data_IF_806430155899
#
_entry.id   IF_806430155899
#
_cell.length_a   1.000
_cell.length_b   1.000
_cell.length_c   1.000
_cell.angle_alpha   90.00
_cell.angle_beta   90.00
_cell.angle_gamma   90.00
#
_symmetry.space_group_name_H-M   'P 1'
#
loop_
_entity.id
_entity.type
_entity.pdbx_description
1 polymer ?
#
# COMPACT_ATOMS: atom_id res chain seq x y z
N UNK A 1 -0.60 26.68 -0.02
CA UNK A 1 0.05 25.15 0.52
C UNK A 1 -0.73 23.97 0.44
N UNK A 2 -0.02 22.61 -0.13
CA UNK A 2 -1.17 21.42 0.22
C UNK A 2 -0.92 20.54 1.20
N UNK A 3 -1.66 20.24 2.37
CA UNK A 3 -1.62 19.60 3.37
C UNK A 3 -1.81 18.41 2.99
N UNK A 4 -1.04 17.62 2.64
CA UNK A 4 -1.04 15.85 2.61
C UNK A 4 -1.44 15.01 3.77
N UNK A 5 -2.64 14.25 3.97
CA UNK A 5 -2.93 13.43 5.30
C UNK A 5 -2.83 11.87 4.02
N UNK A 6 -2.44 11.03 5.16
CA UNK A 6 -2.07 9.80 4.88
C UNK A 6 -2.54 9.12 6.03
N UNK A 7 -2.94 7.57 6.42
CA UNK A 7 -3.46 7.14 6.86
C UNK A 7 -3.18 5.44 6.61
N UNK A 8 -1.90 5.48 7.09
CA UNK A 8 -1.28 3.90 6.31
C UNK A 8 -2.35 2.66 7.03
N UNK A 9 -3.08 2.72 7.44
CA UNK A 9 -3.86 1.67 8.23
C UNK A 9 -5.20 1.34 7.29
N UNK A 10 -5.90 2.83 6.75
CA UNK A 10 -6.65 2.63 6.09
C UNK A 10 -6.02 2.22 4.49
N UNK A 11 -4.85 2.64 4.43
CA UNK A 11 -4.29 2.13 2.76
C UNK A 11 -3.92 0.45 2.85
N UNK A 12 -3.61 -0.20 3.76
CA UNK A 12 -3.60 -1.43 4.12
C UNK A 12 -5.42 -2.21 4.48
N UNK A 13 -6.41 -1.65 4.67
CA UNK A 13 -7.15 -1.85 4.80
C UNK A 13 -7.90 -2.08 3.01
N UNK A 14 -7.91 -0.61 2.24
CA UNK A 14 -8.60 -0.63 1.05
C UNK A 14 -7.63 -1.94 0.18
N UNK A 15 -6.08 -2.02 0.26
CA UNK A 15 -4.95 -3.02 -0.37
C UNK A 15 -6.49 -4.33 0.02
N UNK A 16 -6.54 -4.59 0.85
CA UNK A 16 -6.81 -5.91 1.61
C UNK A 16 -8.58 -6.19 0.96
N UNK A 17 -9.52 -5.47 0.71
CA UNK A 17 -10.30 -5.11 0.07
C UNK A 17 -10.28 -5.08 -1.37
N UNK A 18 -8.99 -4.56 -1.93
CA UNK A 18 -8.57 -5.00 -3.29
C UNK A 18 -8.61 -6.05 -3.83
N UNK A 19 -7.67 -6.52 -3.27
CA UNK A 19 -7.15 -8.28 -3.44
C UNK A 19 -8.67 -9.27 -2.86
N UNK A 20 -9.79 -9.02 -2.38
CA UNK A 20 -10.89 -9.41 -2.51
C UNK A 20 -11.76 -9.66 -3.85
N UNK A 21 -11.88 -8.25 -4.10
CA UNK A 21 -12.52 -7.74 -5.47
C UNK A 21 -11.85 -8.30 -6.42
N UNK A 22 -10.63 -8.58 -6.08
CA UNK A 22 -9.41 -9.10 -7.51
C UNK A 22 -9.73 -10.68 -7.67
N UNK A 23 -9.88 -11.19 -6.34
CA UNK A 23 -10.37 -12.62 -6.49
C UNK A 23 -11.58 -12.82 -6.73
N UNK A 24 -12.63 -12.38 -6.43
CA UNK A 24 -14.00 -12.55 -7.27
C UNK A 24 -14.15 -12.23 -8.32
N UNK A 25 -13.62 -11.34 -8.48
CA UNK A 25 -13.38 -10.81 -10.27
C UNK A 25 -12.79 -11.87 -11.29
N UNK A 26 -11.32 -12.09 -10.72
CA UNK A 26 -10.63 -13.70 -11.28
C UNK A 26 -12.04 -14.57 -11.36
N UNK A 27 -12.46 -14.99 -10.13
CA UNK A 27 -12.89 -16.54 -10.45
C UNK A 27 -14.79 -16.69 -11.04
N UNK A 28 -15.36 -14.99 -11.46
CA UNK A 28 -16.18 -14.98 -12.06
C UNK A 28 -15.77 -14.71 -13.39
N UNK A 29 -14.18 -14.61 -14.16
CA UNK A 29 -13.77 -14.31 -15.64
C UNK A 29 -13.81 -15.94 -15.60
N UNK A 30 -13.03 -16.68 -14.52
CA UNK A 30 -12.81 -17.98 -14.92
C UNK A 30 -14.42 -18.93 -15.27
N UNK A 31 -14.97 -18.75 -14.01
CA UNK A 31 -16.48 -19.28 -14.83
C UNK A 31 -17.17 -19.12 -16.24
N UNK A 32 -17.01 -17.68 -16.25
CA UNK A 32 -17.53 -17.20 -17.51
C UNK A 32 -16.84 -17.88 -18.53
N UNK A 33 -15.75 -18.30 -18.73
CA UNK A 33 -14.92 -18.33 -20.08
C UNK A 33 -15.49 -19.87 -20.38
N UNK A 34 -15.91 -20.72 -20.52
CA UNK A 34 -16.43 -21.84 -21.29
C UNK A 34 -17.62 -21.29 -21.60
N UNK A 35 -18.53 -20.81 -20.99
CA UNK A 35 -19.47 -20.35 -21.75
C UNK A 35 -19.54 -19.33 -22.97
N UNK A 36 -18.98 -18.23 -22.82
CA UNK A 36 -18.78 -17.04 -23.22
C UNK A 36 -17.65 -17.98 -24.33
N UNK A 37 -16.99 -18.77 -24.82
CA UNK A 37 -16.11 -19.30 -25.87
C UNK A 37 -16.24 -20.56 -26.50
N UNK A 38 -17.30 -21.30 -25.38
CA UNK A 38 -18.05 -22.30 -26.45
C UNK A 38 -19.12 -22.11 -26.98
N UNK A 39 -19.99 -21.05 -27.59
CA UNK A 39 -20.77 -20.84 -27.72
C UNK A 39 -21.26 -21.48 -29.09
N UNK A 40 -22.21 -22.85 -29.45
CA UNK A 40 -22.74 -23.57 -30.60
C UNK A 40 -23.52 -22.74 -31.23
N UNK A 41 -23.36 -23.23 -32.39
CA UNK A 41 -24.23 -22.88 -33.85
C UNK A 41 -25.44 -22.89 -33.42
N UNK A 42 -26.38 -22.25 -33.35
CA UNK A 42 -28.42 -22.45 -33.33
C UNK A 42 -28.76 -22.98 -34.39
N UNK A 43 -27.96 -23.31 -35.44
CA UNK A 43 -28.24 -24.35 -35.91
C UNK A 43 -27.08 -24.36 -37.21
N UNK A 44 -27.68 -25.23 -38.46
CA UNK A 44 -26.26 -26.00 -39.25
C UNK A 44 -26.18 -25.19 -40.24
N UNK A 45 -26.76 -24.42 -40.66
CA UNK A 45 -26.41 -22.49 -41.48
C UNK A 45 -25.44 -22.18 -41.00
N UNK A 46 -24.56 -22.56 -42.30
CA UNK A 46 -23.41 -20.70 -42.22
C UNK A 46 -23.54 -19.66 -41.72
N UNK A 47 -24.48 -18.88 -41.29
CA UNK A 47 -24.67 -17.90 -40.85
C UNK A 47 -24.86 -18.04 -39.23
N UNK A 48 -25.37 -19.10 -38.76
CA UNK A 48 -25.53 -19.60 -37.24
C UNK A 48 -23.85 -19.80 -36.99
N UNK A 49 -23.63 -20.76 -37.47
CA UNK A 49 -21.60 -20.65 -37.37
C UNK A 49 -20.98 -19.64 -37.68
N UNK A 50 -21.21 -18.40 -38.83
CA UNK A 50 -20.75 -17.49 -38.20
C UNK A 50 -21.01 -16.37 -37.00
N UNK A 51 -22.18 -16.56 -36.80
CA UNK A 51 -22.39 -15.78 -35.49
C UNK A 51 -22.06 -16.38 -34.03
N UNK A 52 -21.89 -17.75 -33.97
CA UNK A 52 -21.49 -18.71 -32.83
C UNK A 52 -20.12 -18.27 -32.85
N UNK A 53 -19.57 -18.05 -33.96
CA UNK A 53 -17.45 -17.99 -33.99
C UNK A 53 -17.57 -16.31 -33.38
N UNK A 54 -18.32 -15.65 -33.94
CA UNK A 54 -17.88 -14.28 -33.36
C UNK A 54 -18.07 -13.84 -32.20
N UNK A 55 -18.94 -14.51 -31.18
CA UNK A 55 -19.58 -14.56 -30.28
C UNK A 55 -18.09 -15.26 -29.16
N UNK A 56 -17.59 -16.16 -29.61
CA UNK A 56 -16.70 -17.28 -28.73
C UNK A 56 -15.54 -16.06 -29.06
N UNK A 57 -15.72 -15.47 -30.38
CA UNK A 57 -14.29 -14.74 -30.45
C UNK A 57 -14.29 -13.31 -29.58
N UNK A 58 -15.47 -13.00 -29.44
CA UNK A 58 -15.97 -12.10 -28.13
C UNK A 58 -15.02 -12.42 -26.85
N UNK A 59 -15.61 -13.25 -26.69
CA UNK A 59 -15.67 -14.47 -25.16
C UNK A 59 -13.49 -14.36 -25.18
N UNK A 60 -12.97 -15.14 -26.17
CA UNK A 60 -11.55 -15.12 -25.95
C UNK A 60 -11.01 -13.80 -25.88
N UNK A 61 -11.09 -12.86 -26.43
CA UNK A 61 -10.66 -11.61 -26.46
C UNK A 61 -11.12 -10.53 -24.92
N UNK A 62 -11.96 -10.87 -24.29
CA UNK A 62 -12.09 -10.41 -23.26
C UNK A 62 -11.92 -11.39 -22.42
N UNK A 63 -11.26 -12.73 -22.65
CA UNK A 63 -10.08 -13.52 -21.25
C UNK A 63 -8.92 -13.27 -21.44
N UNK A 64 -8.41 -12.90 -22.35
CA UNK A 64 -6.86 -12.42 -22.98
C UNK A 64 -6.77 -10.78 -22.08
N UNK A 65 -7.93 -10.03 -22.17
CA UNK A 65 -8.08 -9.08 -21.69
C UNK A 65 -8.54 -8.68 -19.90
N UNK A 66 -9.27 -9.68 -19.38
CA UNK A 66 -9.08 -10.56 -17.90
C UNK A 66 -7.88 -10.64 -17.44
N UNK A 67 -6.63 -11.07 -17.63
CA UNK A 67 -5.68 -11.61 -17.54
C UNK A 67 -4.66 -10.70 -17.45
N UNK A 68 -4.84 -9.79 -18.78
CA UNK A 68 -4.18 -8.73 -18.45
C UNK A 68 -4.53 -7.64 -17.29
N UNK A 69 -5.67 -7.31 -16.93
CA UNK A 69 -6.38 -6.46 -15.87
C UNK A 69 -5.67 -7.19 -14.63
N UNK A 70 -5.90 -8.51 -14.29
CA UNK A 70 -5.97 -9.04 -13.10
C UNK A 70 -4.48 -8.97 -12.91
N UNK A 71 -3.16 -9.25 -13.94
CA UNK A 71 -1.65 -8.65 -13.38
C UNK A 71 -1.58 -7.07 -13.12
N UNK A 72 -2.49 -6.68 -13.77
CA UNK A 72 -2.29 -5.03 -13.90
C UNK A 72 -2.65 -4.52 -12.18
N UNK A 73 -3.71 -4.99 -11.72
CA UNK A 73 -4.84 -5.05 -10.12
C UNK A 73 -3.98 -5.57 -9.50
N UNK A 74 -3.05 -6.70 -9.34
CA UNK A 74 -2.18 -7.27 -8.68
C UNK A 74 -1.03 -6.04 -8.17
N UNK A 75 -0.46 -5.66 -9.65
CA UNK A 75 0.57 -5.02 -9.17
C UNK A 75 -0.01 -3.60 -8.70
N UNK A 76 -1.15 -2.91 -8.83
CA UNK A 76 -1.72 -1.66 -7.93
C UNK A 76 -1.91 -2.15 -6.30
N UNK A 77 -2.38 -3.17 -6.22
CA UNK A 77 -2.17 -3.52 -4.63
C UNK A 77 -1.03 -3.34 -4.32
N UNK A 78 -0.37 -4.00 -5.08
CA UNK A 78 1.64 -4.25 -4.10
C UNK A 78 2.02 -3.07 -3.88
N UNK A 79 1.80 -1.56 -5.00
CA UNK A 79 2.29 -0.44 -4.91
C UNK A 79 1.25 -0.06 -3.50
N UNK A 80 -0.05 0.57 -3.59
CA UNK A 80 -0.93 0.44 -2.49
C UNK A 80 -0.17 0.24 -1.22
N UNK A 81 0.34 -1.01 -0.63
CA UNK A 81 1.01 -1.78 0.32
C UNK A 81 1.91 -1.15 0.61
N UNK A 82 2.70 -1.24 -0.60
CA UNK A 82 4.19 -0.32 -0.20
C UNK A 82 3.88 1.31 -0.28
N UNK A 83 3.09 1.73 -0.36
CA UNK A 83 2.74 3.11 -0.34
C UNK A 83 2.75 3.74 1.45
N UNK A 84 1.38 2.68 1.43
CA UNK A 84 1.07 2.14 3.43
C UNK A 84 2.62 2.29 4.46
N UNK A 85 3.49 1.56 4.00
CA UNK A 85 4.44 0.99 4.66
C UNK A 85 4.97 1.90 4.48
N UNK A 86 5.50 3.11 3.13
CA UNK A 86 6.43 4.31 3.15
C UNK A 86 5.92 5.44 4.27
N UNK A 87 4.31 5.47 4.55
CA UNK A 87 3.97 6.64 5.05
C UNK A 87 4.07 6.12 6.36
N UNK A 88 4.06 5.05 6.95
CA UNK A 88 4.45 4.50 8.43
C UNK A 88 5.44 4.55 8.76
N UNK A 89 6.55 4.01 8.27
CA UNK A 89 7.96 4.56 8.19
C UNK A 89 8.33 5.73 8.31
N UNK A 90 8.08 6.78 7.29
CA UNK A 90 8.13 8.29 7.43
C UNK A 90 7.77 8.61 8.85
N UNK A 91 6.58 8.65 9.61
CA UNK A 91 5.83 8.55 10.71
C UNK A 91 6.68 8.16 11.43
N UNK A 92 7.31 6.99 11.63
CA UNK A 92 8.30 6.32 13.08
C UNK A 92 9.47 7.21 12.84
N UNK A 93 10.21 7.57 11.48
CA UNK A 93 11.00 8.49 11.02
C UNK A 93 11.46 9.59 12.19
N UNK A 94 10.05 9.91 12.06
CA UNK A 94 9.51 11.82 12.45
C UNK A 94 9.57 11.63 14.05
N UNK A 95 8.72 10.46 14.66
CA UNK A 95 8.48 10.10 16.08
C UNK A 95 9.60 10.33 16.63
N UNK A 96 10.48 8.92 16.25
CA UNK A 96 12.00 8.43 17.11
C UNK A 96 12.68 9.68 17.57
N UNK A 97 13.08 10.87 17.02
CA UNK A 97 14.09 11.64 17.92
C UNK A 97 12.92 12.71 18.35
N UNK A 98 11.75 12.74 18.54
CA UNK A 98 10.97 13.47 19.25
C UNK A 98 10.81 12.77 20.32
N UNK A 99 10.31 11.51 20.56
CA UNK A 99 10.92 10.60 21.65
C UNK A 99 12.13 10.82 22.39
N UNK A 100 13.20 10.87 22.02
CA UNK A 100 14.46 10.69 22.42
C UNK A 100 15.09 12.14 23.47
N UNK A 101 13.93 13.43 22.68
CA UNK A 101 13.91 14.42 22.97
C UNK A 101 13.08 14.64 24.60
N UNK A 102 11.92 13.78 24.36
CA UNK A 102 11.29 13.86 25.82
C UNK A 102 11.82 12.91 26.71
N UNK A 103 12.99 12.00 26.46
CA UNK A 103 13.45 11.26 27.65
C UNK A 103 14.25 11.77 27.94
N UNK A 104 15.03 13.09 27.09
CA UNK A 104 16.32 13.71 27.77
C UNK A 104 15.52 14.55 28.80
N UNK A 105 14.62 15.53 28.36
CA UNK A 105 13.68 16.34 29.18
C UNK A 105 12.87 16.06 30.49
N UNK A 106 12.83 14.66 30.38
CA UNK A 106 11.87 13.89 31.90
C UNK A 106 13.56 13.63 32.57
N UNK A 107 14.88 13.53 31.99
CA UNK A 107 15.80 12.67 32.52
C UNK A 107 16.25 13.95 33.78
N UNK A 108 16.36 15.14 32.95
CA UNK A 108 16.45 16.28 33.48
C UNK A 108 15.80 16.78 34.32
N UNK A 109 14.67 16.94 34.27
CA UNK A 109 13.50 17.19 35.41
C UNK A 109 13.51 16.46 36.29
N UNK A 110 13.47 14.85 36.43
CA UNK A 110 13.71 13.96 37.74
C UNK A 110 14.91 13.71 38.25
N UNK A 111 15.95 14.05 37.60
CA UNK A 111 17.51 14.06 38.03
C UNK A 111 17.36 14.59 39.41
N UNK A 112 18.30 14.05 39.95
CA UNK A 112 18.61 14.44 42.21
C UNK A 112 18.81 16.36 41.55
N UNK A 113 18.00 16.97 42.54
CA UNK A 113 17.55 18.63 42.54
C UNK A 113 19.51 19.03 42.79
N UNK A 114 20.00 19.03 41.69
CA UNK A 114 21.41 20.06 42.15
C UNK A 114 20.98 20.94 42.87
N UNK A 115 22.09 20.85 44.10
CA UNK A 115 22.55 22.20 44.70
C UNK A 115 23.54 23.06 43.85
N UNK A 116 22.86 24.12 44.34
CA UNK A 116 23.56 25.51 44.08
C UNK A 116 23.35 26.39 43.04
N UNK A 117 22.29 27.19 42.84
CA UNK A 117 22.63 28.22 41.70
C UNK A 117 23.76 28.74 40.68
N UNK A 118 24.86 27.99 40.89
CA UNK A 118 26.50 29.07 40.89
C UNK A 118 26.93 28.26 39.85
N UNK A 119 27.01 28.48 38.11
CA UNK A 119 28.16 28.27 37.25
C UNK A 119 28.33 26.69 36.84
N UNK A 120 27.56 25.81 35.81
CA UNK A 120 27.61 24.95 35.51
C UNK A 120 26.66 24.96 34.33
N UNK A 121 26.98 25.10 33.10
CA UNK A 121 26.84 24.79 32.13
C UNK A 121 25.69 23.48 31.59
N UNK A 122 25.09 23.83 30.95
CA UNK A 122 23.72 22.89 30.06
C UNK A 122 24.86 21.79 29.61
N UNK A 123 25.12 20.56 30.70
CA UNK A 123 26.09 19.84 30.24
C UNK A 123 25.50 18.49 29.16
N UNK A 124 24.40 18.57 29.08
CA UNK A 124 23.51 17.67 28.38
C UNK A 124 23.34 18.27 26.93
N UNK A 125 23.82 19.23 26.23
CA UNK A 125 23.85 19.55 24.78
C UNK A 125 25.17 19.45 24.49
N UNK A 126 26.19 18.52 25.29
CA UNK A 126 27.49 17.44 24.56
C UNK A 126 26.73 16.83 23.84
N UNK A 127 25.81 15.91 24.17
CA UNK A 127 24.89 14.51 23.89
C UNK A 127 24.45 15.15 22.56
N UNK A 128 24.18 15.99 22.49
CA UNK A 128 22.99 16.31 21.09
C UNK A 128 24.48 16.55 19.60
N UNK A 129 25.58 17.04 19.87
CA UNK A 129 26.53 17.38 19.13
C UNK A 129 27.02 15.72 18.54
N UNK A 130 27.15 14.95 19.55
CA UNK A 130 27.57 13.37 18.83
C UNK A 130 26.16 12.93 17.64
N UNK A 131 25.28 12.93 18.12
CA UNK A 131 23.94 12.50 17.46
C UNK A 131 23.80 12.82 16.07
N UNK A 132 23.96 14.09 16.08
CA UNK A 132 24.00 14.98 14.80
C UNK A 132 24.72 14.68 13.67
N UNK A 133 26.25 14.27 13.98
CA UNK A 133 27.30 13.27 13.44
C UNK A 133 27.26 12.08 12.87
N UNK A 134 26.00 11.36 13.39
CA UNK A 134 25.61 9.41 13.02
C UNK A 134 24.79 9.65 12.37
N UNK A 135 24.41 10.69 11.51
CA UNK A 135 22.98 10.37 10.93
C UNK A 135 23.29 11.15 9.59
N UNK A 136 24.49 10.89 9.12
CA UNK A 136 24.39 11.37 7.58
C UNK A 136 25.67 10.30 6.86
#
# INVERSE_FOLDING_TARGET
>A
MAHLVAIPEMLASAATDLEGIGSVLGAASASAALPTTGVLAAGADEISAAVASVFAGHGQAYQAISAQMSAFHAQFVQALNGAGGAYAAAEAANASPLQALQDTVLGAINGPPAGNPGNGGLDGVNGISGLLCSAA
#
